data_IF_388248782651
#
_entry.id   IF_388248782651
#
_cell.length_a   1.000
_cell.length_b   1.000
_cell.length_c   1.000
_cell.angle_alpha   90.00
_cell.angle_beta   90.00
_cell.angle_gamma   90.00
#
_symmetry.space_group_name_H-M   'P 1'
#
loop_
_entity.id
_entity.type
_entity.pdbx_description
1 polymer ?
#
# COMPACT_ATOMS: atom_id res chain seq x y z
N UNK A 1 10.36 12.79 -29.30
CA UNK A 1 10.91 11.33 -28.80
C UNK A 1 10.66 11.70 -26.94
N UNK A 2 9.06 11.09 -27.01
CA UNK A 2 9.10 11.49 -25.49
C UNK A 2 9.74 10.25 -24.51
N UNK A 3 10.31 10.35 -23.46
CA UNK A 3 10.41 9.71 -22.49
C UNK A 3 9.93 9.78 -21.41
N UNK A 4 8.96 8.19 -21.35
CA UNK A 4 8.37 8.60 -19.96
C UNK A 4 8.64 8.06 -19.11
N UNK A 5 8.70 9.03 -18.01
CA UNK A 5 9.22 8.57 -16.35
C UNK A 5 8.49 7.83 -15.83
N UNK A 6 8.74 6.53 -15.78
CA UNK A 6 8.27 5.57 -14.60
C UNK A 6 8.60 5.98 -13.12
N UNK A 7 7.43 6.43 -12.78
CA UNK A 7 8.01 6.88 -11.25
C UNK A 7 7.83 5.91 -10.22
N UNK A 8 8.69 5.34 -10.23
CA UNK A 8 8.29 4.08 -9.21
C UNK A 8 8.18 4.67 -7.29
N UNK A 9 7.33 4.75 -6.85
CA UNK A 9 7.77 5.30 -5.22
C UNK A 9 8.16 4.54 -4.42
N UNK A 10 9.84 4.90 -4.34
CA UNK A 10 10.42 3.53 -3.17
C UNK A 10 10.28 4.41 -2.07
N UNK A 11 9.67 3.69 -1.41
CA UNK A 11 9.48 3.50 0.45
C UNK A 11 11.07 2.91 1.11
N UNK A 12 11.73 3.36 1.12
CA UNK A 12 13.21 2.75 2.00
C UNK A 12 12.30 2.95 3.73
N UNK A 13 11.93 1.86 4.15
CA UNK A 13 11.47 1.98 5.33
C UNK A 13 12.72 2.03 6.43
N UNK A 14 13.11 2.84 7.04
CA UNK A 14 14.11 2.78 7.87
C UNK A 14 13.81 2.77 9.72
N UNK A 15 14.75 1.62 9.91
CA UNK A 15 14.00 1.20 11.32
C UNK A 15 12.97 2.10 12.35
N UNK A 16 12.00 1.52 12.61
CA UNK A 16 11.89 1.00 13.88
C UNK A 16 10.40 0.83 13.74
N UNK A 17 9.67 -0.35 14.55
CA UNK A 17 8.18 -0.55 14.75
C UNK A 17 7.71 -1.92 13.98
N UNK A 18 7.81 -2.82 13.82
CA UNK A 18 7.27 -4.32 14.22
C UNK A 18 6.22 -4.18 13.09
N UNK A 19 6.84 -5.07 11.48
CA UNK A 19 5.93 -5.93 10.73
C UNK A 19 6.44 -7.30 11.11
N UNK A 20 5.79 -8.18 11.52
CA UNK A 20 5.99 -9.64 11.47
C UNK A 20 6.15 -9.85 10.17
N UNK A 21 6.98 -11.02 10.73
CA UNK A 21 8.12 -11.56 9.68
C UNK A 21 7.34 -12.47 8.33
N UNK A 22 6.23 -12.16 7.59
CA UNK A 22 5.45 -13.29 7.26
C UNK A 22 4.44 -12.13 6.48
N UNK A 23 5.16 -11.33 5.64
CA UNK A 23 3.99 -10.49 3.99
C UNK A 23 4.88 -11.38 2.96
N UNK A 24 5.69 -12.36 2.84
CA UNK A 24 6.73 -12.49 1.79
C UNK A 24 6.02 -13.80 0.78
N UNK A 25 4.90 -13.74 0.80
CA UNK A 25 3.83 -14.50 -0.20
C UNK A 25 3.71 -14.08 -1.42
N UNK A 26 3.83 -12.95 -1.39
CA UNK A 26 3.22 -12.40 -2.66
C UNK A 26 4.06 -10.64 -2.90
N UNK A 27 4.65 -10.60 -2.15
CA UNK A 27 6.11 -9.20 -2.23
C UNK A 27 6.06 -8.90 -4.09
N UNK A 28 6.28 -8.15 -4.65
CA UNK A 28 6.68 -7.73 -5.59
C UNK A 28 7.96 -7.64 -5.87
N UNK A 29 9.34 -8.59 -6.09
CA UNK A 29 10.56 -8.47 -6.06
C UNK A 29 11.17 -7.76 -7.39
N UNK A 30 11.71 -6.26 -7.15
CA UNK A 30 11.93 -5.29 -8.03
C UNK A 30 13.31 -5.10 -7.55
N UNK A 31 14.11 -5.59 -8.79
CA UNK A 31 15.88 -4.86 -8.52
C UNK A 31 15.59 -3.21 -8.62
N UNK A 32 16.08 -2.86 -7.09
CA UNK A 32 16.11 -1.45 -6.67
C UNK A 32 17.40 -0.65 -6.88
N UNK A 33 18.45 -1.20 -6.68
CA UNK A 33 19.71 -1.10 -7.55
C UNK A 33 20.23 -2.52 -8.33
N UNK A 34 21.44 -2.20 -9.06
CA UNK A 34 21.93 -3.49 -9.53
C UNK A 34 22.52 -4.51 -8.90
N UNK A 35 22.01 -5.56 -8.78
CA UNK A 35 22.23 -7.28 -7.87
C UNK A 35 21.62 -6.88 -6.74
N UNK A 36 20.20 -5.99 -6.39
CA UNK A 36 19.72 -5.98 -5.21
C UNK A 36 17.91 -6.17 -5.52
N UNK A 37 17.71 -7.16 -5.14
CA UNK A 37 16.24 -7.52 -5.13
C UNK A 37 15.60 -7.29 -3.89
N UNK A 38 14.19 -6.49 -3.81
CA UNK A 38 13.54 -6.71 -2.55
C UNK A 38 12.53 -6.78 -2.76
N UNK A 39 11.43 -7.40 -1.90
CA UNK A 39 10.00 -7.63 -1.35
C UNK A 39 9.71 -6.11 -1.49
N UNK A 40 8.90 -5.41 -2.34
CA UNK A 40 7.78 -4.24 -2.21
C UNK A 40 6.83 -4.63 -2.12
N UNK A 41 6.22 -3.87 -1.45
CA UNK A 41 5.10 -3.56 -1.02
C UNK A 41 4.33 -3.33 -2.40
N UNK A 42 3.17 -4.03 -2.80
CA UNK A 42 2.36 -3.28 -4.35
C UNK A 42 1.43 -2.55 -3.82
N UNK A 43 1.06 -1.67 -4.50
CA UNK A 43 0.30 -0.46 -4.70
C UNK A 43 -0.99 -0.84 -4.19
N UNK A 44 -1.93 -1.92 -4.28
CA UNK A 44 -2.72 -1.94 -3.58
C UNK A 44 -2.78 -2.30 -1.59
N UNK A 45 -1.39 -2.78 -1.28
CA UNK A 45 -1.13 -2.72 0.06
C UNK A 45 -0.79 -1.82 0.49
N UNK A 46 -0.18 -0.63 -0.26
CA UNK A 46 0.12 0.83 0.04
C UNK A 46 -1.00 1.03 0.44
N UNK A 47 -1.91 1.15 -0.56
CA UNK A 47 -3.51 2.25 -0.21
C UNK A 47 -4.16 1.47 1.05
N UNK A 48 -3.93 0.47 1.38
CA UNK A 48 -4.67 0.23 2.50
C UNK A 48 -3.85 0.69 3.75
N UNK A 49 -2.69 0.31 3.72
CA UNK A 49 -1.90 0.66 5.16
C UNK A 49 -1.93 2.45 5.12
N UNK A 50 -2.06 2.96 4.09
CA UNK A 50 -2.33 5.05 4.43
C UNK A 50 -3.85 5.13 4.59
N UNK A 51 -4.88 4.21 4.64
CA UNK A 51 -5.73 4.04 4.73
C UNK A 51 -6.08 3.58 6.88
N UNK A 52 -5.05 2.34 6.76
CA UNK A 52 -5.32 2.30 8.22
C UNK A 52 -3.81 3.31 9.14
N UNK A 53 -3.14 4.18 8.32
CA UNK A 53 -2.05 4.87 9.08
C UNK A 53 -3.20 6.11 9.00
N UNK A 54 -4.37 6.22 8.10
CA UNK A 54 -4.38 7.62 8.57
C UNK A 54 -5.24 8.68 9.40
N UNK A 55 -4.83 9.74 9.89
CA UNK A 55 -5.58 10.61 11.50
C UNK A 55 -5.37 11.91 10.86
N UNK A 56 -5.71 12.77 11.57
CA UNK A 56 -5.79 14.58 11.48
C UNK A 56 -4.32 14.85 11.61
N UNK A 57 -3.41 14.30 12.35
CA UNK A 57 -2.18 14.35 13.04
C UNK A 57 -1.20 13.88 11.93
N UNK A 58 -1.42 12.65 10.74
CA UNK A 58 -0.67 12.58 10.05
C UNK A 58 -1.49 12.57 8.21
N UNK A 59 -1.71 14.16 8.07
CA UNK A 59 -2.07 14.42 6.34
C UNK A 59 -1.39 14.11 5.22
N UNK A 60 0.19 13.62 5.50
CA UNK A 60 0.53 13.08 4.43
C UNK A 60 -0.17 11.64 3.78
N UNK A 61 -0.56 11.02 5.26
CA UNK A 61 -0.77 9.76 4.97
C UNK A 61 -2.17 9.73 3.91
N UNK A 62 -3.05 11.01 3.99
CA UNK A 62 -3.82 11.41 3.34
C UNK A 62 -3.74 11.56 1.52
N UNK A 63 -2.63 12.69 1.33
CA UNK A 63 -1.95 12.85 0.01
C UNK A 63 -1.30 12.00 -0.78
N UNK A 64 -0.28 10.98 0.32
CA UNK A 64 -0.19 9.61 -0.63
C UNK A 64 -0.89 8.57 -0.68
N UNK A 65 -2.47 8.56 -0.41
CA UNK A 65 -3.28 7.85 -0.58
C UNK A 65 -4.03 8.25 -1.90
N UNK A 66 -4.22 9.86 -2.03
CA UNK A 66 -4.79 10.40 -2.70
C UNK A 66 -3.57 10.07 -4.50
N UNK A 67 -2.38 10.08 -4.29
CA UNK A 67 -0.98 9.85 -4.90
C UNK A 67 -1.57 8.60 -5.95
N UNK A 68 -1.35 7.91 -5.13
CA UNK A 68 -1.69 5.65 -5.13
C UNK A 68 -2.93 5.98 -5.61
N UNK A 69 -3.58 6.15 -5.57
CA UNK A 69 -5.13 6.02 -6.30
C UNK A 69 -5.05 6.87 -7.68
N UNK A 70 -4.59 7.81 -7.61
CA UNK A 70 -4.59 7.86 -9.36
C UNK A 70 -3.40 7.41 -10.39
N UNK A 71 -2.64 6.35 -9.37
CA UNK A 71 -2.05 5.43 -10.74
C UNK A 71 -2.11 4.14 -10.21
N UNK A 72 -3.11 3.91 -9.62
CA UNK A 72 -3.93 2.48 -9.61
C UNK A 72 -4.12 2.02 -10.78
N UNK A 73 -4.42 0.41 -10.79
CA UNK A 73 -5.01 -0.34 -11.86
C UNK A 73 -6.05 -0.84 -11.35
N UNK A 74 -6.93 -1.66 -11.94
CA UNK A 74 -8.03 -2.05 -11.53
C UNK A 74 -7.40 -3.70 -10.52
N UNK A 75 -6.10 -4.46 -11.33
CA UNK A 75 -5.87 -5.25 -10.33
C UNK A 75 -4.73 -5.07 -8.71
N UNK A 76 -4.56 -3.29 -9.18
CA UNK A 76 -3.81 -2.79 -7.71
C UNK A 76 -5.30 -2.74 -6.65
N UNK A 77 -6.49 -2.21 -6.99
CA UNK A 77 -7.53 -2.13 -6.55
C UNK A 77 -8.25 -3.43 -5.64
N UNK A 78 -8.64 -4.60 -6.59
CA UNK A 78 -8.51 -6.06 -6.04
C UNK A 78 -7.93 -6.48 -4.75
N UNK A 79 -6.19 -6.29 -4.85
CA UNK A 79 -5.49 -6.26 -4.02
C UNK A 79 -5.10 -5.64 -2.88
N UNK A 80 -5.84 -4.35 -3.19
CA UNK A 80 -6.43 -3.94 -1.92
C UNK A 80 -7.41 -4.27 -1.46
N UNK A 81 -8.49 -4.59 -1.52
CA UNK A 81 -9.58 -5.42 -1.49
C UNK A 81 -9.40 -6.67 -0.19
N UNK A 82 -8.62 -7.56 -0.95
CA UNK A 82 -7.85 -8.66 -0.34
C UNK A 82 -7.64 -8.17 0.82
N UNK A 83 -6.39 -7.62 0.46
CA UNK A 83 -5.50 -6.86 2.02
C UNK A 83 -6.31 -6.32 2.83
N UNK A 84 -7.15 -5.70 2.63
CA UNK A 84 -8.52 -4.71 3.09
C UNK A 84 -8.82 -6.14 4.47
N UNK A 85 -9.40 -7.52 3.28
CA UNK A 85 -10.06 -7.90 4.38
C UNK A 85 -9.43 -9.22 4.84
N UNK A 86 -8.38 -9.41 4.72
CA UNK A 86 -7.01 -9.76 5.46
C UNK A 86 -6.64 -9.19 6.91
N UNK A 87 -6.63 -8.18 6.82
CA UNK A 87 -6.59 -7.39 8.06
C UNK A 87 -7.60 -7.36 8.40
N UNK A 88 -8.63 -7.21 8.42
CA UNK A 88 -9.79 -7.16 8.97
C UNK A 88 -9.94 -8.75 9.52
N UNK A 89 -10.25 -9.48 8.76
CA UNK A 89 -9.85 -11.02 9.18
C UNK A 89 -8.91 -11.42 10.49
N UNK A 90 -7.52 -11.03 10.46
CA UNK A 90 -6.46 -10.67 11.53
C UNK A 90 -6.60 -10.01 12.76
N UNK A 91 -7.79 -9.45 12.96
CA UNK A 91 -7.80 -8.08 14.45
C UNK A 91 -7.25 -7.08 13.89
N UNK A 92 -6.32 -6.50 13.25
CA UNK A 92 -4.96 -6.05 13.07
C UNK A 92 -5.31 -4.45 12.63
N UNK A 93 -6.96 -4.38 11.98
CA UNK A 93 -7.29 -3.47 11.63
C UNK A 93 -7.79 -1.65 12.62
N UNK A 94 -7.21 -2.27 14.09
CA UNK A 94 -6.82 -0.60 14.78
C UNK A 94 -8.35 -0.34 15.12
N UNK A 95 -9.46 -1.23 15.16
CA UNK A 95 -11.00 -0.72 15.54
C UNK A 95 -11.30 -0.15 13.99
N UNK A 96 -10.43 -0.32 12.91
CA UNK A 96 -11.31 0.76 11.71
C UNK A 96 -12.24 -0.78 10.48
N UNK A 97 -13.01 -0.65 10.07
CA UNK A 97 -13.41 -1.01 8.91
C UNK A 97 -13.15 -0.49 7.51
N UNK A 98 -11.81 -1.17 7.33
CA UNK A 98 -10.84 -1.01 6.49
C UNK A 98 -11.68 -1.05 4.85
N UNK A 99 -12.48 -2.08 4.85
CA UNK A 99 -13.30 -2.62 3.53
C UNK A 99 -13.99 -1.37 3.47
N UNK A 100 -14.54 -0.42 4.49
CA UNK A 100 -15.93 0.08 4.29
C UNK A 100 -14.77 1.68 3.67
N UNK A 101 -13.94 1.89 4.54
CA UNK A 101 -13.06 2.85 3.88
C UNK A 101 -12.18 2.81 2.76
N UNK A 102 -11.92 2.19 2.23
CA UNK A 102 -11.51 1.33 0.66
C UNK A 102 -12.49 1.73 0.22
N UNK A 103 -13.53 1.21 -0.07
CA UNK A 103 -14.70 1.60 -1.04
C UNK A 103 -15.22 3.17 -0.81
N UNK A 104 -15.14 3.94 0.52
CA UNK A 104 -15.66 5.32 0.26
C UNK A 104 -14.39 5.85 -0.26
N UNK A 105 -13.19 5.37 -0.67
CA UNK A 105 -11.89 5.98 -0.76
C UNK A 105 -11.69 5.90 -2.85
N UNK A 106 -12.31 4.89 -3.01
CA UNK A 106 -12.32 4.15 -4.66
C UNK A 106 -14.00 4.38 -5.31
N UNK A 107 -14.83 5.00 -4.43
CA UNK A 107 -16.11 4.32 -5.13
C UNK A 107 -16.66 3.21 -5.84
N UNK A 108 -16.06 2.21 -5.59
CA UNK A 108 -16.80 0.96 -6.39
C UNK A 108 -18.01 0.32 -5.31
#
# INVERSE_FOLDING_TARGET
MMTTKNRSAFLTFHDNQIVNRKLIVDALFLEVVPNLTLPVAQIGDLIVLKILASSTERPQDQIDLESLLKVAKDADLDRARWTAELIMQRGTNRERDLVALLRQATGY
#
